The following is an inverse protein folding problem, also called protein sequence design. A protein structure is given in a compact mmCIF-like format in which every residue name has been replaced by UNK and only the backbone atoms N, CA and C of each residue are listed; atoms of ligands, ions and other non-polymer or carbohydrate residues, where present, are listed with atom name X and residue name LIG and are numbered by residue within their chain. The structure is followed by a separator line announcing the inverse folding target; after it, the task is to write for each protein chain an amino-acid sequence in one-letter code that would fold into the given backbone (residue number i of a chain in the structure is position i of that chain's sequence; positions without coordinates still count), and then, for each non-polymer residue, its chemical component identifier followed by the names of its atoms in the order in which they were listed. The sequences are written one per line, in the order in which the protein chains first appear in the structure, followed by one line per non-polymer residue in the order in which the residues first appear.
data_IF_244883973823
#
_entry.id   IF_244883973823
#
_cell.length_a   1.000
_cell.length_b   1.000
_cell.length_c   1.000
_cell.angle_alpha   90.00
_cell.angle_beta   90.00
_cell.angle_gamma   90.00
#
_symmetry.space_group_name_H-M   'P 1'
#
loop_
_entity.id
_entity.type
_entity.pdbx_description
1 polymer ?
#
# COMPACT_ATOMS: atom_id res chain seq x y z
N UNK A 1 -0.57 2.40 -5.07
CA UNK A 1 -0.03 1.03 -5.26
C UNK A 1 1.20 0.46 -4.11
N UNK A 2 2.61 1.16 -4.55
CA UNK A 2 4.07 0.82 -4.03
C UNK A 2 3.96 1.02 -2.87
N UNK A 3 3.36 1.87 -1.98
CA UNK A 3 3.22 2.56 -0.76
C UNK A 3 1.91 1.95 -0.06
N UNK A 4 1.06 2.98 -0.20
CA UNK A 4 -0.59 2.94 0.55
C UNK A 4 -0.73 1.50 0.66
N UNK A 5 -1.27 1.14 -0.49
CA UNK A 5 -1.60 -0.85 -0.62
C UNK A 5 -0.40 -1.54 -0.10
N UNK A 6 0.67 -1.57 -0.77
CA UNK A 6 1.46 -2.94 -0.53
C UNK A 6 1.93 -2.71 1.35
N UNK A 7 1.91 -1.56 1.62
CA UNK A 7 2.33 -1.65 3.46
C UNK A 7 1.50 -2.35 4.38
N UNK A 8 0.04 -2.42 4.12
CA UNK A 8 -1.01 -2.28 4.41
C UNK A 8 -1.04 -3.80 5.13
N UNK A 9 -0.58 -4.95 4.43
CA UNK A 9 -0.58 -6.41 4.82
C UNK A 9 0.63 -6.63 5.47
N UNK A 10 1.80 -5.40 5.51
CA UNK A 10 2.70 -5.80 7.02
C UNK A 10 2.24 -5.55 7.88
N UNK A 11 1.57 -4.57 7.96
CA UNK A 11 0.95 -3.61 9.22
C UNK A 11 -0.04 -4.92 10.16
N UNK A 12 -0.70 -5.18 9.30
CA UNK A 12 -1.68 -6.51 9.59
C UNK A 12 -1.10 -7.51 9.85
N UNK A 13 -0.07 -8.19 9.29
CA UNK A 13 0.66 -9.06 9.59
C UNK A 13 1.73 -9.22 11.14
N UNK A 14 1.99 -7.59 11.40
CA UNK A 14 2.71 -7.27 12.28
C UNK A 14 2.18 -7.87 13.60
N UNK A 15 1.07 -6.93 13.23
CA UNK A 15 0.21 -6.87 14.57
C UNK A 15 -0.45 -7.99 15.42
N UNK A 16 -0.59 -8.84 13.82
CA UNK A 16 -1.67 -10.63 14.36
C UNK A 16 -0.72 -11.53 14.80
N UNK A 17 0.65 -11.12 14.52
CA UNK A 17 2.24 -12.25 14.42
C UNK A 17 2.92 -11.84 16.05
N UNK A 18 3.46 -10.97 16.04
CA UNK A 18 4.54 -10.77 16.80
C UNK A 18 3.64 -9.64 18.37
N UNK A 19 4.03 -9.99 19.08
CA UNK A 19 3.74 -9.20 20.26
C UNK A 19 3.94 -7.92 20.63
N UNK A 20 3.64 -7.09 21.03
CA UNK A 20 3.75 -5.66 21.61
C UNK A 20 5.47 -5.79 21.92
N UNK A 21 5.71 -6.77 22.84
CA UNK A 21 7.05 -6.98 23.25
C UNK A 21 7.97 -7.36 21.97
N UNK A 22 7.67 -8.01 21.10
CA UNK A 22 8.82 -8.43 20.32
C UNK A 22 9.79 -7.12 19.58
N UNK A 23 10.94 -7.60 19.53
CA UNK A 23 11.78 -6.50 19.07
C UNK A 23 11.17 -6.09 17.69
N UNK A 24 10.66 -6.89 16.56
CA UNK A 24 10.74 -6.14 14.94
C UNK A 24 9.47 -5.65 15.84
N UNK A 25 8.56 -6.15 16.47
CA UNK A 25 7.46 -5.53 16.52
C UNK A 25 7.80 -3.57 17.21
N UNK A 26 8.37 -3.32 17.83
CA UNK A 26 9.13 -1.96 18.31
C UNK A 26 9.72 -1.25 17.27
N UNK A 27 10.53 -1.87 16.31
CA UNK A 27 11.00 -1.34 15.06
C UNK A 27 10.24 -0.74 14.15
N UNK A 28 9.25 -1.72 14.15
CA UNK A 28 8.41 -1.37 12.75
C UNK A 28 7.24 -0.43 13.06
N UNK A 29 6.72 -0.28 14.50
CA UNK A 29 5.74 0.35 14.98
C UNK A 29 5.53 1.58 14.18
N UNK A 30 6.54 2.66 15.23
CA UNK A 30 6.40 3.80 14.48
C UNK A 30 6.19 4.06 13.04
N UNK A 31 6.74 3.40 12.19
CA UNK A 31 6.82 3.32 10.84
C UNK A 31 5.19 3.27 10.04
N UNK A 32 3.75 2.34 10.87
CA UNK A 32 2.80 2.17 10.64
C UNK A 32 1.69 3.05 10.82
N UNK A 33 1.95 3.97 11.36
CA UNK A 33 1.32 5.36 11.99
C UNK A 33 0.11 5.84 11.21
N UNK A 34 -1.13 5.67 11.67
CA UNK A 34 -2.26 5.81 10.58
C UNK A 34 -2.10 5.80 9.37
N UNK A 35 -1.39 4.23 8.68
CA UNK A 35 -1.56 3.98 7.58
C UNK A 35 -2.56 2.97 7.28
N UNK A 36 -3.76 2.45 7.94
CA UNK A 36 -4.76 1.57 8.00
C UNK A 36 -5.92 2.46 7.90
N UNK A 37 -5.71 3.88 9.01
CA UNK A 37 -6.84 4.38 8.69
C UNK A 37 -6.46 5.42 7.38
N UNK A 38 -5.63 5.60 6.86
CA UNK A 38 -5.58 6.99 5.45
C UNK A 38 -5.82 5.95 4.23
N UNK A 39 -6.04 4.65 4.68
CA UNK A 39 -6.01 3.50 3.51
C UNK A 39 -7.77 3.26 3.27
N UNK A 40 -8.30 2.98 4.75
CA UNK A 40 -9.34 2.96 4.78
C UNK A 40 -10.53 4.33 4.46
N UNK A 41 -9.98 5.01 4.96
CA UNK A 41 -10.35 6.57 4.13
C UNK A 41 -10.36 6.42 2.56
N UNK A 42 -9.43 6.53 2.14
CA UNK A 42 -9.04 6.40 0.36
C UNK A 42 -10.05 5.00 -0.03
N UNK A 43 -10.21 3.94 0.38
CA UNK A 43 -11.37 3.25 -0.17
C UNK A 43 -12.54 3.64 0.10
N UNK A 44 -13.15 4.19 1.19
CA UNK A 44 -14.42 5.15 1.32
C UNK A 44 -14.52 6.58 -0.09
N UNK A 45 -13.34 6.73 -0.13
CA UNK A 45 -13.84 8.60 -0.55
C UNK A 45 -12.48 8.98 -1.85
N UNK A 46 -11.90 8.05 -1.91
CA UNK A 46 -11.07 8.22 -3.26
C UNK A 46 -10.62 7.38 -3.82
N UNK A 47 -10.59 6.54 -3.36
CA UNK A 47 -10.37 5.28 -4.66
C UNK A 47 -11.59 4.21 -5.01
N UNK A 48 -12.81 4.51 -4.61
CA UNK A 48 -14.08 3.61 -4.72
C UNK A 48 -14.98 4.58 -5.92
N UNK A 49 -15.74 3.14 -6.66
CA UNK A 49 -16.40 3.59 -8.01
C UNK A 49 -17.09 5.02 -7.36
N UNK A 50 -16.99 6.38 -8.50
CA UNK A 50 -17.54 7.80 -8.75
C UNK A 50 -16.38 8.34 -7.41
N UNK A 51 -15.19 7.82 -6.41
CA UNK A 51 -14.76 8.73 -5.93
C UNK A 51 -13.74 9.51 -6.59
N UNK A 52 -12.65 10.57 -5.97
CA UNK A 52 -12.02 11.52 -6.64
C UNK A 52 -11.22 10.99 -7.82
N UNK A 53 -10.53 9.67 -7.31
CA UNK A 53 -9.82 9.55 -8.36
C UNK A 53 -10.59 9.04 -9.95
N UNK A 54 -11.57 8.69 -9.58
CA UNK A 54 -12.22 8.05 -11.24
C UNK A 54 -12.49 9.04 -11.72
N UNK A 55 -13.01 10.41 -11.21
CA UNK A 55 -13.38 11.66 -11.51
C UNK A 55 -12.37 12.82 -11.88
N UNK A 56 -11.57 12.36 -11.30
CA UNK A 56 -10.02 13.59 -11.74
C UNK A 56 -9.17 13.01 -12.47
N UNK A 57 -9.21 11.53 -12.89
CA UNK A 57 -7.79 11.02 -13.75
C UNK A 57 -8.25 10.21 -15.07
N UNK A 58 -8.18 10.80 -16.02
CA UNK A 58 -8.24 9.76 -17.54
C UNK A 58 -8.57 8.35 -17.30
N UNK A 59 -8.18 7.76 -16.53
CA UNK A 59 -8.60 6.08 -16.59
C UNK A 59 -9.79 5.97 -16.20
N UNK A 60 -10.68 6.90 -15.41
CA UNK A 60 -11.85 6.91 -14.84
C UNK A 60 -12.24 5.48 -14.21
N UNK A 61 -13.07 4.67 -14.09
CA UNK A 61 -13.55 3.35 -13.60
C UNK A 61 -12.52 2.42 -14.08
N UNK A 62 -11.41 2.69 -14.65
CA UNK A 62 -10.18 1.45 -15.15
C UNK A 62 -9.60 2.04 -14.23
N UNK A 63 -9.64 2.99 -13.47
CA UNK A 63 -7.74 3.82 -12.89
C UNK A 63 -7.80 2.06 -11.60
N UNK A 64 -8.26 1.76 -10.55
CA UNK A 64 -7.98 0.75 -9.98
C UNK A 64 -7.77 -0.56 -10.58
N UNK A 65 -8.13 -0.94 -11.90
CA UNK A 65 -7.82 -2.27 -12.93
C UNK A 65 -6.37 -2.21 -13.23
N UNK A 66 -5.64 -0.78 -13.75
CA UNK A 66 -4.61 -0.36 -14.22
C UNK A 66 -3.81 -0.59 -12.77
N UNK A 67 -4.13 -0.22 -11.55
CA UNK A 67 -2.98 -0.73 -10.26
C UNK A 67 -3.12 -2.35 -10.23
N UNK A 68 -3.75 -3.11 -10.31
CA UNK A 68 -3.91 -4.25 -10.38
C UNK A 68 -3.18 -5.27 -11.42
N UNK A 69 -3.41 -4.65 -12.68
CA UNK A 69 -2.18 -4.93 -13.48
C UNK A 69 -0.89 -4.47 -13.36
N UNK A 70 -0.59 -3.59 -13.25
CA UNK A 70 0.63 -3.06 -12.71
C UNK A 70 1.34 -3.79 -11.71
N UNK A 71 0.79 -4.18 -10.58
CA UNK A 71 0.90 -4.92 -9.70
C UNK A 71 1.30 -6.65 -9.80
N UNK A 72 0.63 -6.81 -10.70
CA UNK A 72 0.60 -8.61 -11.44
C UNK A 72 2.19 -8.14 -12.03
N UNK A 73 2.28 -7.27 -12.80
CA UNK A 73 3.53 -7.33 -14.45
C UNK A 73 4.73 -6.51 -13.75
N UNK A 74 4.52 -5.82 -12.78
CA UNK A 74 5.79 -5.10 -12.37
C UNK A 74 6.58 -4.77 -10.96
N UNK A 75 5.30 -5.69 -9.80
CA UNK A 75 6.04 -5.55 -8.59
C UNK A 75 6.48 -6.80 -8.36
N UNK A 76 8.04 -5.82 -7.39
CA UNK A 76 8.90 -7.08 -6.96
C UNK A 76 9.22 -6.82 -5.69
N UNK A 77 8.76 -6.98 -4.23
CA UNK A 77 9.60 -6.73 -3.46
C UNK A 77 11.29 -6.68 -3.22
N UNK A 78 11.55 -7.62 -3.59
CA UNK A 78 13.33 -7.78 -3.67
C UNK A 78 13.36 -6.28 -4.75
N UNK A 79 13.37 -5.60 -5.46
CA UNK A 79 12.93 -4.47 -6.00
C UNK A 79 12.91 -3.27 -5.68
N UNK A 80 11.74 -3.59 -4.19
CA UNK A 80 11.72 -2.08 -4.28
C UNK A 80 12.72 -1.56 -3.30
N UNK A 81 13.80 -1.85 -2.65
CA UNK A 81 14.95 -1.48 -2.09
C UNK A 81 15.34 -0.04 -3.07
N UNK A 82 15.88 0.93 -2.44
CA UNK A 82 16.23 1.92 -3.43
C UNK A 82 17.23 1.39 -4.40
N UNK A 83 18.46 0.54 -4.14
CA UNK A 83 20.02 0.07 -4.59
C UNK A 83 19.25 -0.47 -6.11
N UNK A 84 18.53 -1.11 -5.87
CA UNK A 84 17.82 -2.60 -6.88
C UNK A 84 16.89 -1.41 -7.76
N UNK A 85 16.32 -0.93 -7.52
CA UNK A 85 15.37 0.04 -7.88
C UNK A 85 16.29 0.93 -8.82
N UNK A 86 16.90 1.52 -8.58
CA UNK A 86 17.96 2.75 -9.02
C UNK A 86 19.17 2.11 -10.79
N UNK A 87 18.83 0.16 -10.33
CA UNK A 87 19.85 -0.28 -11.49
C UNK A 87 18.81 -0.94 -12.42
N UNK A 88 17.46 -0.58 -11.91
CA UNK A 88 16.40 -1.41 -12.71
C UNK A 88 16.49 -1.39 -14.52
#
# INVERSE_FOLDING_TARGET
LRTHACMEPYIIATNRQLSSMHPIYKLLHPHMRYTLEINALARQSLINGGGIIEECFSPGKYAMELSSAAYKALWRFDMEGLPADLIR
#
